data_IF_651579885516
#
_entry.id   IF_651579885516
#
_cell.length_a   1.000
_cell.length_b   1.000
_cell.length_c   1.000
_cell.angle_alpha   90.00
_cell.angle_beta   90.00
_cell.angle_gamma   90.00
#
_symmetry.space_group_name_H-M   'P 1'
#
loop_
_entity.id
_entity.type
_entity.pdbx_description
1 polymer ?
#
# COMPACT_ATOMS: atom_id res chain seq x y z
N UNK A 1 1.87 -3.52 -9.80
CA UNK A 1 2.16 -2.67 -9.08
C UNK A 1 3.47 -2.12 -10.30
N UNK A 2 3.95 -0.99 -10.43
CA UNK A 2 4.62 -0.60 -11.67
C UNK A 2 6.00 0.17 -11.49
N UNK A 3 6.89 0.11 -12.40
CA UNK A 3 8.42 1.22 -12.75
C UNK A 3 7.57 2.19 -13.81
N UNK A 4 6.95 3.21 -13.11
CA UNK A 4 6.17 4.80 -14.04
C UNK A 4 5.60 4.10 -15.40
N UNK A 5 4.37 4.96 -15.40
CA UNK A 5 3.76 4.88 -16.60
C UNK A 5 2.19 4.17 -16.20
N UNK A 6 1.46 4.74 -17.00
CA UNK A 6 -0.42 4.20 -16.53
C UNK A 6 -1.14 2.71 -16.90
N UNK A 7 -0.07 1.99 -18.03
CA UNK A 7 -0.43 0.94 -18.96
C UNK A 7 -2.06 0.86 -19.04
N UNK A 8 -2.59 -0.67 -18.92
CA UNK A 8 -2.24 -1.19 -18.14
C UNK A 8 -1.68 -2.60 -18.42
N UNK A 9 -1.41 -3.41 -17.95
CA UNK A 9 -0.81 -4.81 -18.46
C UNK A 9 -1.31 -6.11 -18.24
N UNK A 10 -0.96 -7.19 -18.89
CA UNK A 10 -1.89 -8.48 -19.09
C UNK A 10 -1.21 -9.45 -18.42
N UNK A 11 0.21 -9.04 -17.83
CA UNK A 11 0.98 -10.01 -17.46
C UNK A 11 1.27 -9.72 -15.86
N UNK A 12 0.82 -10.28 -14.76
CA UNK A 12 1.29 -9.74 -13.41
C UNK A 12 2.84 -9.17 -13.31
N UNK A 13 2.77 -7.86 -12.31
CA UNK A 13 4.20 -7.01 -12.31
C UNK A 13 4.17 -7.27 -10.38
N UNK A 14 5.28 -7.46 -10.20
CA UNK A 14 5.89 -6.81 -8.50
C UNK A 14 6.85 -6.04 -8.17
N UNK A 15 6.73 -5.10 -7.44
CA UNK A 15 7.83 -4.58 -7.02
C UNK A 15 8.30 -4.37 -5.42
N UNK A 16 9.30 -4.27 -5.07
CA UNK A 16 10.03 -3.99 -3.88
C UNK A 16 9.61 -2.27 -3.27
N UNK A 17 8.71 -2.31 -2.14
CA UNK A 17 8.47 -0.88 -1.47
C UNK A 17 8.72 -0.96 -0.20
N UNK A 18 9.68 -0.09 0.29
CA UNK A 18 9.67 0.33 1.53
C UNK A 18 8.69 0.45 2.90
N UNK A 19 8.14 0.02 3.99
CA UNK A 19 7.33 0.35 4.81
C UNK A 19 7.97 2.04 5.52
N UNK A 20 6.62 2.87 5.38
CA UNK A 20 6.60 3.82 5.56
C UNK A 20 5.80 4.43 6.97
N UNK A 21 6.66 5.25 8.01
CA UNK A 21 5.92 5.51 9.22
C UNK A 21 4.72 6.50 8.63
N UNK A 22 3.51 6.44 9.23
CA UNK A 22 2.20 6.64 9.10
C UNK A 22 2.24 8.72 9.50
N UNK A 23 3.19 9.34 9.89
CA UNK A 23 3.29 10.49 10.35
C UNK A 23 3.66 11.25 8.77
N UNK A 24 4.56 10.43 7.96
CA UNK A 24 4.94 11.27 6.92
C UNK A 24 4.44 11.05 6.20
N UNK A 25 3.41 9.74 5.49
CA UNK A 25 2.35 9.62 4.70
C UNK A 25 1.30 10.18 5.00
N UNK A 26 0.82 11.03 6.71
CA UNK A 26 -0.35 11.73 6.59
C UNK A 26 0.33 13.42 6.51
N UNK A 27 0.91 13.59 6.88
CA UNK A 27 1.90 14.95 6.56
C UNK A 27 1.60 14.99 4.72
N UNK A 28 1.83 14.24 4.40
CA UNK A 28 1.50 14.51 2.32
C UNK A 28 0.43 14.65 1.47
N UNK A 29 -0.26 13.33 2.42
CA UNK A 29 -1.59 13.83 2.28
C UNK A 29 -3.08 14.43 2.91
N UNK A 30 -2.56 15.24 4.05
CA UNK A 30 -2.81 16.16 4.69
C UNK A 30 -3.00 17.30 4.29
N UNK A 31 -1.48 17.99 4.19
CA UNK A 31 -1.49 19.11 3.78
C UNK A 31 -1.75 19.26 2.03
N UNK A 32 -1.83 18.51 1.58
CA UNK A 32 -1.80 18.49 -0.69
C UNK A 32 -3.49 18.20 -0.61
N UNK A 33 -4.15 17.30 -0.25
CA UNK A 33 -4.97 16.25 -0.59
C UNK A 33 -6.11 16.70 0.32
N UNK A 34 -5.91 17.06 1.72
CA UNK A 34 -6.98 16.94 2.65
C UNK A 34 -7.53 15.89 3.08
N UNK A 35 -6.53 14.51 2.78
CA UNK A 35 -6.91 13.17 3.15
C UNK A 35 -6.81 12.64 4.13
N UNK A 36 -7.18 12.09 5.18
CA UNK A 36 -7.04 11.96 6.87
C UNK A 36 -5.87 10.49 6.90
N UNK A 37 -5.03 10.40 6.70
CA UNK A 37 -4.27 8.75 6.58
C UNK A 37 -4.27 8.79 8.25
N UNK A 38 -4.79 7.41 8.81
CA UNK A 38 -4.88 7.08 10.00
C UNK A 38 -4.41 5.90 10.27
N UNK A 39 -4.60 5.43 11.77
CA UNK A 39 -3.96 4.08 12.05
C UNK A 39 -4.38 3.02 11.70
N UNK A 40 -5.36 2.74 11.00
CA UNK A 40 -6.59 1.37 9.99
C UNK A 40 -5.69 1.50 8.47
N UNK A 41 -4.50 2.59 8.31
CA UNK A 41 -4.07 2.68 7.05
C UNK A 41 -2.72 2.29 7.57
N UNK A 42 -1.65 1.99 6.15
CA UNK A 42 -0.22 1.39 6.24
C UNK A 42 0.26 2.21 5.12
N UNK A 43 1.30 2.63 5.11
CA UNK A 43 1.72 3.52 4.19
C UNK A 43 3.10 2.69 3.42
N UNK A 44 3.04 2.34 1.87
CA UNK A 44 4.88 1.98 1.52
C UNK A 44 5.12 2.33 0.12
N UNK A 45 6.25 2.69 -0.63
CA UNK A 45 6.97 3.07 -1.44
C UNK A 45 8.02 4.56 -0.59
N UNK A 46 8.60 4.63 -1.99
CA UNK A 46 9.50 6.29 -1.55
C UNK A 46 9.25 7.54 -0.96
N UNK A 47 9.45 8.01 -0.29
CA UNK A 47 9.31 9.12 0.39
C UNK A 47 10.07 10.33 -0.74
N UNK A 48 11.55 10.04 -1.77
CA UNK A 48 12.18 11.22 -2.19
C UNK A 48 12.38 10.78 -3.42
N UNK A 49 12.42 9.71 -4.14
CA UNK A 49 12.15 9.07 -5.51
C UNK A 49 10.76 8.31 -5.93
N UNK A 50 10.29 8.68 -7.21
CA UNK A 50 8.91 7.92 -7.42
C UNK A 50 9.24 6.40 -8.66
N UNK A 51 8.35 6.20 -9.43
CA UNK A 51 8.33 5.35 -10.68
C UNK A 51 7.88 3.99 -9.75
N UNK A 52 8.43 3.72 -8.94
CA UNK A 52 7.84 2.46 -8.10
C UNK A 52 6.95 2.45 -6.68
N UNK A 53 5.72 1.71 -7.31
CA UNK A 53 4.56 1.62 -6.64
C UNK A 53 3.68 1.09 -7.36
N UNK A 54 2.17 1.44 -6.88
CA UNK A 54 1.02 0.91 -7.34
C UNK A 54 0.36 2.24 -8.21
N UNK A 55 -0.63 1.63 -9.29
CA UNK A 55 -1.15 1.87 -10.22
C UNK A 55 -2.68 1.65 -10.31
N UNK A 56 -3.15 2.26 -11.49
CA UNK A 56 -4.22 1.71 -12.01
C UNK A 56 -3.88 0.19 -12.61
N UNK A 57 -5.65 -0.27 -11.87
CA UNK A 57 -5.56 -2.12 -11.85
C UNK A 57 -4.83 -2.64 -10.38
N UNK A 58 -4.37 -2.14 -9.72
CA UNK A 58 -3.73 -2.52 -8.62
C UNK A 58 -4.57 -2.38 -7.31
N UNK A 59 -5.60 -1.79 -7.60
CA UNK A 59 -6.73 -1.30 -6.27
C UNK A 59 -7.21 -2.66 -5.49
N UNK A 60 -7.27 -3.06 -4.40
CA UNK A 60 -7.67 -4.12 -3.78
C UNK A 60 -6.50 -5.53 -3.94
N UNK A 61 -5.63 -4.83 -4.48
CA UNK A 61 -3.97 -5.69 -4.66
C UNK A 61 -3.53 -6.02 -3.38
N UNK A 62 -2.42 -7.08 -3.06
CA UNK A 62 -1.91 -7.53 -1.86
C UNK A 62 -0.36 -6.90 -1.79
N UNK A 63 -0.43 -6.03 -0.52
CA UNK A 63 0.76 -5.80 0.02
C UNK A 63 1.41 -7.04 0.58
N UNK A 64 2.26 -7.42 0.55
CA UNK A 64 3.03 -8.67 1.26
C UNK A 64 4.14 -8.42 1.83
N UNK A 65 4.68 -8.84 2.65
CA UNK A 65 6.36 -8.27 3.30
C UNK A 65 6.75 -10.12 3.65
N UNK A 66 7.56 -10.14 3.28
CA UNK A 66 8.83 -11.44 3.47
C UNK A 66 8.81 -10.70 5.04
N UNK A 67 9.11 -12.28 5.55
CA UNK A 67 9.27 -12.36 7.57
C UNK A 67 11.01 -13.24 7.62
N UNK A 68 11.11 -13.10 8.86
CA UNK A 68 12.55 -13.27 8.76
C UNK A 68 13.14 -15.09 9.09
N UNK A 69 11.48 -15.74 8.88
CA UNK A 69 11.23 -16.93 9.11
C UNK A 69 10.96 -17.54 7.75
N UNK A 70 11.26 -16.58 7.03
CA UNK A 70 11.38 -16.86 5.25
C UNK A 70 9.35 -17.18 4.81
N UNK A 71 8.77 -16.80 5.40
CA UNK A 71 7.22 -16.95 5.26
C UNK A 71 7.00 -15.16 4.53
N UNK A 72 5.74 -15.27 3.60
CA UNK A 72 4.97 -14.21 3.29
C UNK A 72 3.62 -14.24 3.60
N UNK A 73 3.80 -12.70 4.32
CA UNK A 73 2.58 -12.63 5.06
C UNK A 73 2.04 -10.90 4.64
N UNK A 74 0.29 -11.09 4.12
CA UNK A 74 -0.34 -10.35 3.69
C UNK A 74 -0.67 -9.24 4.96
N UNK A 75 0.43 -8.15 4.19
CA UNK A 75 0.39 -7.06 5.28
C UNK A 75 -0.62 -5.50 4.94
N UNK A 76 -1.12 -5.71 3.94
CA UNK A 76 -2.07 -4.40 3.30
C UNK A 76 -2.73 -5.01 2.34
N UNK A 77 -3.64 -4.43 2.14
CA UNK A 77 -4.67 -3.91 0.47
C UNK A 77 -4.38 -2.90 0.21
N UNK A 78 -4.28 -2.40 -1.24
CA UNK A 78 -4.18 -1.42 -1.99
C UNK A 78 -5.07 -0.37 -1.79
N UNK A 79 -5.43 0.97 -1.55
CA UNK A 79 -6.10 1.57 -0.94
C UNK A 79 -6.30 2.93 -2.27
N UNK A 80 -6.00 3.08 -1.92
CA UNK A 80 -5.10 4.54 -2.52
C UNK A 80 -3.46 5.04 -2.65
N UNK A 81 -3.88 6.40 -3.74
CA UNK A 81 -1.93 6.73 -4.18
C UNK A 81 -2.10 8.35 -4.88
N UNK A 82 -1.36 8.70 -5.29
CA UNK A 82 -1.36 9.73 -5.79
C UNK A 82 -0.26 9.57 -7.18
N UNK A 83 -0.84 9.42 -8.11
CA UNK A 83 -0.58 9.70 -9.94
C UNK A 83 0.69 8.35 -10.22
N UNK A 84 0.44 7.16 -9.46
CA UNK A 84 1.10 5.97 -9.64
C UNK A 84 2.51 5.92 -9.89
N UNK A 85 3.09 6.13 -8.47
CA UNK A 85 4.53 6.37 -7.53
C UNK A 85 5.00 7.43 -7.45
N UNK A 86 4.42 8.60 -7.85
CA UNK A 86 4.34 10.26 -7.34
C UNK A 86 5.78 10.52 -6.43
N UNK A 87 6.89 10.63 -6.66
CA UNK A 87 7.76 11.06 -5.86
C UNK A 87 7.35 11.54 -4.91
N UNK A 88 7.98 11.51 -3.48
CA UNK A 88 7.21 12.08 -2.32
C UNK A 88 5.61 11.52 -1.76
N UNK A 89 5.07 10.89 -2.86
CA UNK A 89 3.81 10.30 -1.88
C UNK A 89 3.61 9.23 -2.05
N UNK A 90 4.06 8.31 -0.64
CA UNK A 90 3.95 6.31 -0.76
C UNK A 90 2.60 5.76 -0.95
N UNK A 91 2.39 4.90 -1.49
CA UNK A 91 0.99 4.49 -1.94
C UNK A 91 0.21 4.16 -0.36
N UNK A 92 -1.09 4.16 -0.48
CA UNK A 92 -1.64 3.65 0.71
C UNK A 92 -2.52 2.32 0.86
N UNK A 93 -2.49 1.80 1.76
CA UNK A 93 -2.70 0.49 1.96
C UNK A 93 -3.27 0.32 3.08
N UNK A 94 -4.99 -0.39 3.21
CA UNK A 94 -5.76 -0.69 4.42
C UNK A 94 -5.19 -1.88 5.02
N UNK A 95 -4.88 -1.30 6.17
CA UNK A 95 -3.55 -2.02 7.46
C UNK A 95 -4.17 -3.91 7.83
N UNK A 96 -3.83 -4.38 7.04
CA UNK A 96 -4.14 -6.03 8.08
C UNK A 96 -4.52 -6.46 9.61
N UNK A 97 -3.07 -5.42 10.12
CA UNK A 97 -3.37 -6.27 11.48
C UNK A 97 -4.52 -5.61 12.04
N UNK A 98 -4.70 -4.25 11.82
CA UNK A 98 -5.96 -3.90 12.53
C UNK A 98 -7.86 -4.62 12.08
N UNK A 99 -7.62 -4.85 10.97
CA UNK A 99 -8.84 -5.37 10.76
C UNK A 99 -8.53 -6.99 10.89
N UNK A 100 -7.52 -7.70 11.72
CA UNK A 100 -7.99 -8.90 11.93
C UNK A 100 -8.66 -9.62 12.86
N UNK A 101 -9.01 -9.16 13.70
CA UNK A 101 -10.39 -9.49 14.61
C UNK A 101 -11.42 -9.84 13.84
N UNK A 102 -11.87 -8.60 13.09
CA UNK A 102 -12.85 -8.98 12.27
C UNK A 102 -12.93 -9.83 11.18
N UNK A 103 -11.50 -9.95 10.62
CA UNK A 103 -11.67 -10.93 9.52
C UNK A 103 -11.12 -12.51 10.29
N UNK A 104 -11.12 -12.59 11.52
CA UNK A 104 -11.40 -13.83 12.04
C UNK A 104 -12.49 -14.34 12.47
N UNK A 105 -13.16 -13.71 12.85
CA UNK A 105 -14.78 -13.25 12.91
C UNK A 105 -15.68 -13.64 11.94
N UNK A 106 -15.23 -13.37 10.37
CA UNK A 106 -15.83 -13.67 9.36
C UNK A 106 -15.28 -14.93 8.83
N UNK A 107 -14.11 -15.71 9.11
CA UNK A 107 -13.63 -16.95 8.69
C UNK A 107 -14.63 -17.49 9.69
N UNK A 108 -15.09 -17.78 10.92
CA UNK A 108 -15.17 -18.72 12.01
C UNK A 108 -16.60 -18.57 11.40
N UNK A 109 -17.33 -17.84 10.35
CA UNK A 109 -18.90 -17.74 10.60
C UNK A 109 -19.45 -18.81 8.85
N UNK A 110 -18.13 -19.87 8.49
CA UNK A 110 -18.37 -20.21 7.65
C UNK A 110 -17.19 -21.85 8.09
#
# INVERSE_FOLDING_TARGET
MRLYGARLEDKLKEVWLPVVANVHCAKMYGMIHNVPVRHYHLCAGSLNDGGSGTCIGDSGGPLQCNMKDGRWYLAGVTSFGSGCAKPGFPDVFTRITYYLPWIKQKMRAF
#
